data_IF_758952520182
#
_entry.id   IF_758952520182
#
_cell.length_a   1.000
_cell.length_b   1.000
_cell.length_c   1.000
_cell.angle_alpha   90.00
_cell.angle_beta   90.00
_cell.angle_gamma   90.00
#
_symmetry.space_group_name_H-M   'P 1'
#
loop_
_entity.id
_entity.type
_entity.pdbx_description
1 polymer ?
#
# COMPACT_ATOMS: atom_id res chain seq x y z
N UNK A 1 6.50 -6.13 -3.21
CA UNK A 1 5.28 -5.57 -2.89
C UNK A 1 3.97 -6.19 -3.86
N UNK A 2 3.02 -6.61 -3.07
CA UNK A 2 2.04 -7.48 -3.66
C UNK A 2 0.74 -6.21 -3.78
N UNK A 3 0.94 -5.54 -4.78
CA UNK A 3 -0.20 -4.53 -5.29
C UNK A 3 -1.65 -5.29 -5.66
N UNK A 4 -2.70 -4.47 -5.88
CA UNK A 4 -3.94 -4.59 -5.93
C UNK A 4 -4.30 -4.22 -7.52
N UNK A 5 -5.37 -4.98 -8.16
CA UNK A 5 -5.66 -4.91 -9.12
C UNK A 5 -7.27 -4.99 -8.96
N UNK A 6 -8.29 -3.99 -9.75
CA UNK A 6 -9.61 -5.12 -9.38
C UNK A 6 -10.22 -5.81 -10.52
N UNK A 7 -9.08 -6.58 -11.14
CA UNK A 7 -9.47 -7.50 -12.00
C UNK A 7 -8.56 -8.42 -11.94
N UNK A 8 -7.62 -8.78 -10.45
CA UNK A 8 -6.33 -9.52 -10.25
C UNK A 8 -6.86 -11.38 -10.20
N UNK A 9 -6.48 -11.90 -11.09
CA UNK A 9 -7.04 -13.24 -10.37
C UNK A 9 -6.61 -14.09 -9.53
N UNK A 10 -5.26 -13.14 -9.01
CA UNK A 10 -3.54 -13.76 -8.44
C UNK A 10 -4.31 -13.24 -6.76
N UNK A 11 -5.39 -13.86 -6.31
CA UNK A 11 -6.18 -13.26 -4.88
C UNK A 11 -5.16 -13.07 -3.52
N UNK A 12 -4.22 -14.48 -3.65
CA UNK A 12 -3.27 -14.76 -2.62
C UNK A 12 -2.70 -14.12 -2.25
N UNK A 13 -1.69 -13.63 -3.26
CA UNK A 13 -0.87 -12.39 -3.57
C UNK A 13 -0.77 -11.38 -3.78
N UNK A 14 -1.71 -10.95 -3.67
CA UNK A 14 -2.37 -9.48 -3.49
C UNK A 14 -2.52 -8.40 -2.05
N UNK A 15 -2.31 -7.70 -1.91
CA UNK A 15 -1.99 -6.25 -1.14
C UNK A 15 -2.88 -6.86 0.19
N UNK A 16 -2.48 -6.91 1.53
CA UNK A 16 -3.17 -7.47 2.67
C UNK A 16 -4.87 -7.54 3.33
N UNK A 17 -4.75 -5.89 2.77
CA UNK A 17 -6.47 -5.70 2.80
C UNK A 17 -7.46 -6.30 1.64
N UNK A 18 -7.26 -7.10 0.62
CA UNK A 18 -7.21 -7.88 -0.51
C UNK A 18 -8.60 -8.94 -0.01
N UNK A 19 -9.46 -9.15 -0.49
CA UNK A 19 -10.17 -10.28 0.24
C UNK A 19 -9.54 -11.41 -0.31
N UNK A 20 -8.80 -12.32 0.45
CA UNK A 20 -8.46 -13.89 0.15
C UNK A 20 -6.78 -13.49 -0.29
N UNK A 21 -6.56 -12.78 0.03
CA UNK A 21 -5.07 -12.36 0.11
C UNK A 21 -4.40 -13.60 1.87
N UNK A 22 -3.37 -13.75 1.69
CA UNK A 22 -2.74 -14.23 2.52
C UNK A 22 -1.35 -13.46 3.21
N UNK A 23 -0.98 -11.96 2.51
CA UNK A 23 -0.58 -11.25 2.69
C UNK A 23 -0.75 -10.70 4.23
N UNK A 24 -1.68 -10.65 4.93
CA UNK A 24 -1.90 -10.16 6.71
C UNK A 24 -0.60 -10.76 7.56
N UNK A 25 -0.13 -11.80 6.96
CA UNK A 25 0.64 -12.87 8.22
C UNK A 25 1.73 -12.58 7.92
N UNK A 26 2.39 -11.27 6.91
CA UNK A 26 3.49 -10.88 6.64
C UNK A 26 4.17 -9.51 6.71
N UNK A 27 2.65 -8.75 7.23
CA UNK A 27 2.76 -7.46 7.74
C UNK A 27 3.48 -7.77 9.21
N UNK A 28 4.56 -6.88 9.58
CA UNK A 28 5.23 -7.05 10.50
C UNK A 28 4.78 -6.42 11.41
N UNK A 29 4.58 -7.39 13.21
CA UNK A 29 3.40 -6.84 14.26
C UNK A 29 4.13 -5.34 14.67
N UNK A 30 4.88 -4.69 14.15
CA UNK A 30 5.20 -2.92 14.83
C UNK A 30 4.46 -2.72 13.56
N UNK A 31 4.20 -2.46 12.23
CA UNK A 31 3.69 -2.21 11.13
C UNK A 31 1.98 -1.70 11.28
N UNK A 32 1.84 -3.11 11.97
CA UNK A 32 -0.05 -3.37 12.55
C UNK A 32 -0.95 -2.96 11.29
N UNK A 33 -1.67 -2.05 11.56
CA UNK A 33 -2.84 -1.38 10.39
C UNK A 33 -2.19 -0.14 9.53
N UNK A 34 -0.81 0.39 9.98
CA UNK A 34 0.04 1.42 9.23
C UNK A 34 0.45 1.12 7.80
N UNK A 35 -0.10 0.56 7.18
CA UNK A 35 0.02 0.06 5.44
C UNK A 35 -0.83 0.75 5.19
N UNK A 36 -0.44 0.83 3.79
CA UNK A 36 -1.03 1.25 2.35
C UNK A 36 -0.96 0.29 1.09
N UNK A 37 -1.44 -0.06 0.42
CA UNK A 37 -1.60 -0.68 -0.71
C UNK A 37 -1.68 0.22 -2.21
N UNK A 38 -0.13 0.10 -3.02
CA UNK A 38 0.32 0.48 -4.47
C UNK A 38 -1.18 -0.49 -5.37
N UNK A 39 -1.34 0.58 -6.36
CA UNK A 39 -1.66 -0.59 -7.78
C UNK A 39 -0.69 -1.05 -7.92
N UNK A 40 -1.24 -2.47 -8.32
CA UNK A 40 -0.57 -3.90 -8.86
C UNK A 40 -0.92 -4.22 -9.97
N UNK A 41 0.09 -5.26 -10.58
CA UNK A 41 -0.11 -5.93 -11.60
C UNK A 41 -1.47 -6.87 -11.56
N UNK A 42 -2.10 -6.32 -12.83
CA UNK A 42 -3.38 -7.10 -13.41
C UNK A 42 -3.24 -8.37 -13.43
N UNK A 43 -4.32 -9.20 -14.74
CA UNK A 43 -3.76 -10.29 -14.75
C UNK A 43 -2.68 -10.48 -16.04
N UNK A 44 -1.67 -9.73 -15.76
CA UNK A 44 -0.68 -9.81 -16.51
C UNK A 44 0.71 -8.45 -15.98
N UNK A 45 1.77 -8.79 -15.61
CA UNK A 45 3.09 -8.65 -15.32
C UNK A 45 3.50 -7.81 -16.17
N UNK A 46 3.63 -6.16 -15.67
CA UNK A 46 3.65 -5.65 -16.83
C UNK A 46 4.78 -4.47 -16.02
N UNK A 47 6.22 -3.74 -16.41
CA UNK A 47 6.70 -2.80 -15.98
C UNK A 47 5.96 -1.26 -16.17
N UNK A 48 4.73 -1.04 -15.69
CA UNK A 48 4.18 0.45 -16.10
C UNK A 48 3.71 0.35 -14.23
N UNK A 49 3.83 1.74 -14.13
CA UNK A 49 2.88 2.33 -12.70
C UNK A 49 1.98 3.02 -13.65
N UNK A 50 0.88 2.53 -12.69
CA UNK A 50 -0.84 2.27 -12.63
C UNK A 50 -0.99 3.81 -12.07
N UNK A 51 -0.63 4.82 -12.66
CA UNK A 51 -0.97 6.24 -11.95
C UNK A 51 -2.59 6.88 -11.81
N UNK A 52 -3.45 6.37 -12.75
CA UNK A 52 -4.69 6.28 -12.88
C UNK A 52 -5.49 5.08 -12.11
N UNK A 53 -5.06 4.58 -11.60
CA UNK A 53 -5.46 3.21 -10.48
C UNK A 53 -6.43 4.06 -9.43
N UNK A 54 -7.65 3.54 -8.99
CA UNK A 54 -8.58 4.29 -7.56
C UNK A 54 -7.73 3.83 -6.58
N UNK A 55 -6.91 2.92 -6.14
CA UNK A 55 -5.88 2.82 -5.10
C UNK A 55 -5.19 4.37 -4.41
N UNK A 56 -4.61 5.13 -5.34
CA UNK A 56 -4.19 5.95 -5.54
C UNK A 56 -5.13 7.35 -4.86
N UNK A 57 -6.71 6.92 -5.20
CA UNK A 57 -7.55 8.53 -4.96
C UNK A 57 -8.51 7.95 -3.82
N UNK A 58 -8.61 6.50 -4.14
CA UNK A 58 -10.02 5.63 -3.34
C UNK A 58 -11.33 6.15 -4.10
N UNK A 59 -11.14 6.91 -5.44
CA UNK A 59 -12.24 7.04 -5.94
C UNK A 59 -12.35 6.05 -7.30
N UNK A 60 -13.74 5.54 -7.39
CA UNK A 60 -14.51 3.86 -8.40
C UNK A 60 -13.45 2.83 -8.23
N UNK A 61 -13.11 2.84 -6.73
CA UNK A 61 -12.36 1.42 -7.03
C UNK A 61 -13.73 0.00 -6.82
N UNK A 62 -12.82 -0.80 -7.36
CA UNK A 62 -13.56 -2.09 -8.01
C UNK A 62 -13.98 -2.83 -6.67
N UNK A 63 -14.64 -3.86 -6.34
CA UNK A 63 -15.14 -4.49 -5.53
C UNK A 63 -14.07 -5.30 -4.43
N UNK A 64 -13.01 -5.69 -5.46
CA UNK A 64 -11.68 -6.25 -4.87
C UNK A 64 -10.72 -5.64 -4.10
N UNK A 65 -10.71 -4.18 -4.33
CA UNK A 65 -9.97 -3.33 -3.78
C UNK A 65 -10.82 -2.54 -2.79
N UNK A 66 -11.97 -2.46 -2.69
CA UNK A 66 -12.71 -1.45 -1.84
C UNK A 66 -12.54 -1.66 -0.28
N UNK A 67 -11.91 -2.51 0.53
CA UNK A 67 -11.46 -2.60 1.73
C UNK A 67 -10.00 -1.58 1.68
N UNK A 68 -9.08 -1.88 0.10
CA UNK A 68 -7.60 -1.34 0.13
C UNK A 68 -7.81 0.23 0.37
N UNK A 69 -9.36 0.80 -0.78
CA UNK A 69 -9.51 1.98 -0.98
C UNK A 69 -10.20 2.66 -0.35
N UNK A 70 -10.35 2.44 1.01
CA UNK A 70 -11.36 3.03 2.19
C UNK A 70 -10.45 3.10 3.24
N UNK A 71 -9.47 3.17 3.62
CA UNK A 71 -8.26 3.31 4.45
C UNK A 71 -8.41 4.70 4.11
N UNK A 72 -8.39 5.54 6.44
CA UNK A 72 -7.99 6.63 6.19
C UNK A 72 -6.61 6.96 5.20
N UNK A 73 -6.27 8.49 4.97
CA UNK A 73 -5.40 8.85 4.98
C UNK A 73 -5.25 9.29 3.16
N UNK A 74 -5.93 8.30 2.48
CA UNK A 74 -5.76 8.21 0.99
C UNK A 74 -5.95 9.98 0.24
N UNK A 75 -5.84 10.34 -0.75
CA UNK A 75 -4.65 9.88 -1.55
C UNK A 75 -3.39 9.47 -1.19
N UNK A 76 -2.84 9.93 0.00
CA UNK A 76 -1.57 10.03 0.43
C UNK A 76 -1.16 9.19 1.69
N UNK A 77 -0.18 8.20 1.37
CA UNK A 77 0.63 7.33 3.11
C UNK A 77 0.59 8.43 3.95
N UNK A 78 -0.57 8.92 4.92
CA UNK A 78 -0.46 9.84 6.15
C UNK A 78 -0.77 9.36 7.62
N UNK A 79 0.05 8.83 8.38
CA UNK A 79 0.25 8.94 9.43
C UNK A 79 0.18 10.17 10.67
N UNK A 80 -0.93 10.44 10.98
CA UNK A 80 -1.19 11.15 12.41
C UNK A 80 -0.42 10.21 13.75
N UNK A 81 0.74 11.26 14.62
CA UNK A 81 0.86 10.58 16.15
C UNK A 81 -0.08 11.59 17.11
N UNK A 82 -1.15 12.22 16.55
CA UNK A 82 -1.80 13.27 17.60
C UNK A 82 -1.05 13.88 18.48
N UNK A 83 -1.22 14.52 19.39
CA UNK A 83 -0.90 15.27 20.73
C UNK A 83 0.30 14.59 21.10
N UNK A 84 0.84 13.73 20.45
CA UNK A 84 1.81 12.96 21.56
C UNK A 84 3.07 13.38 21.11
N UNK A 85 4.09 13.71 22.02
CA UNK A 85 5.39 14.12 22.33
C UNK A 85 6.35 12.57 22.34
N UNK A 86 7.23 12.75 21.39
CA UNK A 86 8.03 11.53 21.16
C UNK A 86 9.90 11.60 21.02
N UNK A 87 10.21 11.17 21.41
CA UNK A 87 11.81 11.24 21.65
C UNK A 87 12.27 9.72 20.66
N UNK A 88 11.38 9.15 20.10
CA UNK A 88 12.09 8.16 19.53
C UNK A 88 12.18 8.42 18.10
N UNK A 89 12.99 7.52 17.28
CA UNK A 89 13.19 7.73 16.14
C UNK A 89 12.04 7.77 15.23
N UNK A 90 11.41 8.49 14.23
CA UNK A 90 10.97 8.16 13.04
C UNK A 90 11.42 7.58 11.95
N UNK A 91 10.67 6.12 11.46
CA UNK A 91 11.52 4.98 10.49
C UNK A 91 10.24 5.07 9.95
N UNK A 92 10.57 5.46 7.96
CA UNK A 92 9.72 5.16 6.85
C UNK A 92 10.50 3.92 6.29
N UNK A 93 9.39 2.75 6.10
CA UNK A 93 10.64 1.51 5.25
C UNK A 93 9.91 1.16 4.35
N UNK A 94 10.28 1.12 3.02
CA UNK A 94 10.20 0.89 2.01
C UNK A 94 10.43 -1.33 1.68
N UNK A 95 9.00 -1.63 1.96
CA UNK A 95 9.34 -3.15 2.15
C UNK A 95 9.20 -3.83 0.64
N UNK A 96 10.71 -4.85 0.42
CA UNK A 96 9.95 -5.49 -0.71
C UNK A 96 10.82 -6.87 -0.25
N UNK A 97 9.99 -8.14 -1.35
CA UNK A 97 10.51 -9.30 -1.13
C UNK A 97 10.88 -9.59 -2.32
N UNK A 98 10.91 -9.18 -3.19
CA UNK A 98 11.50 -9.43 -4.85
C UNK A 98 12.86 -8.48 -5.51
N UNK A 99 13.44 -8.69 -5.97
CA UNK A 99 14.72 -8.01 -6.76
C UNK A 99 14.59 -6.85 -7.52
N UNK A 100 15.13 -6.22 -8.21
CA UNK A 100 14.78 -4.93 -8.70
C UNK A 100 14.33 -4.86 -10.19
N UNK A 101 14.20 -6.16 -10.37
CA UNK A 101 13.48 -6.79 -11.34
C UNK A 101 11.21 -6.42 -11.89
N UNK A 102 11.50 -6.45 -10.38
CA UNK A 102 9.76 -6.76 -10.10
C UNK A 102 9.38 -6.25 -9.32
N UNK A 103 8.31 -5.17 -8.97
CA UNK A 103 7.44 -5.35 -7.78
C UNK A 103 8.41 -3.51 -7.31
N UNK A 104 8.57 -2.97 -7.95
CA UNK A 104 9.07 -1.21 -7.61
C UNK A 104 7.99 -0.44 -7.20
N UNK A 105 8.77 0.26 -6.19
CA UNK A 105 7.82 1.00 -5.12
C UNK A 105 8.48 2.42 -5.30
N UNK A 106 8.02 3.35 -6.06
CA UNK A 106 8.18 4.74 -6.31
C UNK A 106 7.90 5.67 -5.29
N UNK A 107 8.60 6.23 -4.93
CA UNK A 107 8.88 7.13 -3.36
C UNK A 107 9.50 8.16 -4.17
N UNK A 108 8.21 9.22 -4.61
CA UNK A 108 9.10 10.58 -4.99
C UNK A 108 9.20 11.58 -4.00
N UNK A 109 8.23 11.15 -3.02
CA UNK A 109 8.82 12.47 -1.21
C UNK A 109 8.53 11.77 -0.13
N UNK A 110 9.11 12.43 0.54
CA UNK A 110 8.34 12.34 1.97
C UNK A 110 8.27 13.16 2.42
N UNK A 111 7.18 13.84 3.73
CA UNK A 111 6.92 14.96 4.36
C UNK A 111 7.17 14.75 5.67
N UNK A 112 7.93 15.13 6.69
CA UNK A 112 7.65 15.21 8.00
C UNK A 112 7.44 16.80 8.79
N UNK A 113 5.81 16.28 9.46
CA UNK A 113 5.61 17.99 10.16
C UNK A 113 5.85 17.73 11.55
N UNK A 114 5.96 18.98 12.01
CA UNK A 114 6.70 19.01 13.65
C UNK A 114 5.90 19.96 13.93
N UNK A 115 4.92 20.01 15.33
CA UNK A 115 3.89 21.11 15.67
C UNK A 115 5.20 22.08 16.59
#
# INVERSE_FOLDING_TARGET
>A
MAGVTGSSRYTHFNCPCSTGSRQTSKIQSFVGNDYYCESGASNTWTHILYTSDPLWDGQGCGSLETACCNVPGIPWFHRDYGNTTTTDYLELRVCADQKTTDEDVPVAFYEIYVK
#
